data_IF_678019436411
#
_entry.id   IF_678019436411
#
_cell.length_a   1.000
_cell.length_b   1.000
_cell.length_c   1.000
_cell.angle_alpha   90.00
_cell.angle_beta   90.00
_cell.angle_gamma   90.00
#
_symmetry.space_group_name_H-M   'P 1'
#
loop_
_entity.id
_entity.type
_entity.pdbx_description
1 polymer ?
#
# COMPACT_ATOMS: atom_id res chain seq x y z
N UNK A 1 -24.34 12.73 7.70
CA UNK A 1 -23.33 11.32 6.79
C UNK A 1 -23.33 11.43 5.37
N UNK A 2 -23.87 12.98 4.34
CA UNK A 2 -23.58 12.55 3.25
C UNK A 2 -21.98 12.63 2.86
N UNK A 3 -21.28 13.74 3.52
CA UNK A 3 -19.97 13.48 3.59
C UNK A 3 -19.43 12.18 3.69
N UNK A 4 -19.66 11.42 5.04
CA UNK A 4 -19.33 9.90 4.62
C UNK A 4 -19.32 9.28 3.74
N UNK A 5 -20.59 9.33 3.35
CA UNK A 5 -20.81 8.39 1.97
C UNK A 5 -20.12 8.82 1.13
N UNK A 6 -19.92 10.46 0.45
CA UNK A 6 -19.02 10.66 -0.29
C UNK A 6 -17.47 10.87 -0.47
N UNK A 7 -17.18 10.60 0.72
CA UNK A 7 -15.92 9.61 1.22
C UNK A 7 -15.56 8.71 0.79
N UNK A 8 -16.20 7.87 1.31
CA UNK A 8 -16.08 6.02 0.73
C UNK A 8 -15.76 5.99 -1.19
N UNK A 9 -17.22 7.22 -1.45
CA UNK A 9 -17.08 6.87 -2.72
C UNK A 9 -16.02 7.43 -3.61
N UNK A 10 -15.53 8.56 -3.15
CA UNK A 10 -14.22 9.35 -3.11
C UNK A 10 -13.32 8.16 -3.49
N UNK A 11 -13.02 7.28 -2.05
CA UNK A 11 -12.16 6.45 -2.20
C UNK A 11 -11.78 5.34 -2.98
N UNK A 12 -13.79 4.90 -3.47
CA UNK A 12 -13.52 4.21 -4.95
C UNK A 12 -13.14 4.48 -6.10
N UNK A 13 -13.34 5.71 -5.94
CA UNK A 13 -13.29 6.26 -7.76
C UNK A 13 -11.52 6.73 -7.85
N UNK A 14 -10.81 7.20 -6.82
CA UNK A 14 -9.62 7.33 -6.38
C UNK A 14 -8.72 6.34 -6.91
N UNK A 15 -9.03 5.06 -6.01
CA UNK A 15 -8.61 3.54 -6.44
C UNK A 15 -8.64 3.40 -7.75
N UNK A 16 -10.01 3.82 -8.27
CA UNK A 16 -10.15 3.07 -9.92
C UNK A 16 -9.44 4.02 -10.57
N UNK A 17 -9.34 4.96 -10.32
CA UNK A 17 -8.45 6.13 -11.23
C UNK A 17 -6.92 5.70 -11.21
N UNK A 18 -6.34 5.14 -10.07
CA UNK A 18 -5.21 4.96 -9.87
C UNK A 18 -4.82 3.36 -10.29
N UNK A 19 -5.86 2.74 -10.88
CA UNK A 19 -5.53 1.14 -11.47
C UNK A 19 -6.19 1.01 -12.76
N UNK A 20 -6.56 2.55 -13.36
CA UNK A 20 -6.99 2.33 -14.65
C UNK A 20 -6.44 2.29 -15.94
N UNK A 21 -5.17 2.54 -15.93
CA UNK A 21 -4.09 2.53 -16.83
C UNK A 21 -2.54 2.15 -15.52
N UNK A 22 -2.83 0.73 -16.56
CA UNK A 22 -1.45 -0.45 -15.46
C UNK A 22 0.02 0.31 -15.52
N UNK A 23 0.27 0.80 -17.05
CA UNK A 23 1.50 2.06 -16.80
C UNK A 23 1.82 2.96 -15.58
N UNK A 24 0.49 3.27 -15.26
CA UNK A 24 0.59 4.36 -14.05
C UNK A 24 0.18 3.60 -12.64
N UNK A 25 0.37 2.53 -12.50
CA UNK A 25 -0.54 1.75 -11.66
C UNK A 25 -0.17 2.60 -10.42
N UNK A 26 -0.87 2.84 -9.10
CA UNK A 26 -0.57 3.91 -8.00
C UNK A 26 -0.98 3.19 -6.40
N UNK A 27 -0.20 2.08 -6.79
CA UNK A 27 -0.34 1.10 -5.47
C UNK A 27 -0.42 1.85 -4.39
N UNK A 28 0.33 2.85 -4.53
CA UNK A 28 0.31 3.75 -2.68
C UNK A 28 -0.94 4.84 -2.97
N UNK A 29 -1.35 5.09 -3.77
CA UNK A 29 -3.34 6.02 -3.92
C UNK A 29 -3.97 4.73 -3.34
N UNK A 30 -4.02 3.88 -4.23
CA UNK A 30 -4.87 2.17 -3.62
C UNK A 30 -4.76 2.07 -2.48
N UNK A 31 -3.77 1.84 -1.74
CA UNK A 31 -3.52 1.44 0.11
C UNK A 31 -3.78 2.58 0.57
N UNK A 32 -3.60 3.49 0.52
CA UNK A 32 -3.66 5.21 1.51
C UNK A 32 -5.03 5.58 1.28
N UNK A 33 -6.05 5.18 -0.15
CA UNK A 33 -7.71 5.46 -0.11
C UNK A 33 -8.42 4.26 0.84
N UNK A 34 -7.62 3.29 0.54
CA UNK A 34 -8.37 2.15 1.36
C UNK A 34 -8.00 1.73 2.78
N UNK A 35 -7.13 2.25 2.93
CA UNK A 35 -6.54 2.37 4.49
C UNK A 35 -7.50 3.02 5.28
N UNK A 36 -7.96 4.05 5.01
CA UNK A 36 -8.81 4.85 5.79
C UNK A 36 -10.33 4.38 5.95
N UNK A 37 -10.37 2.84 5.16
CA UNK A 37 -11.53 2.36 5.37
C UNK A 37 -11.76 1.25 6.53
N UNK A 38 -10.46 0.91 6.49
CA UNK A 38 -10.08 -0.73 7.32
C UNK A 38 -10.92 -0.54 8.61
N UNK A 39 -10.83 0.64 9.64
CA UNK A 39 -11.66 0.96 10.95
C UNK A 39 -12.46 1.18 10.83
N UNK A 40 -13.04 1.86 10.16
CA UNK A 40 -14.41 2.72 9.69
C UNK A 40 -15.33 2.52 8.94
N UNK A 41 -15.54 1.41 7.96
CA UNK A 41 -16.48 0.99 7.99
C UNK A 41 -17.68 0.61 8.92
N UNK A 42 -17.78 -0.33 9.72
CA UNK A 42 -18.43 -0.24 10.99
C UNK A 42 -19.05 0.60 11.63
N UNK A 43 -18.29 1.98 11.81
CA UNK A 43 -18.45 3.32 12.26
C UNK A 43 -19.93 4.01 11.34
N UNK A 44 -19.57 4.03 9.64
CA UNK A 44 -20.35 3.99 8.60
C UNK A 44 -21.55 3.25 8.66
N UNK A 45 -21.37 2.04 8.81
CA UNK A 45 -22.79 1.51 8.77
C UNK A 45 -23.32 1.80 9.94
N UNK A 46 -22.72 1.60 10.93
CA UNK A 46 -23.86 2.43 12.74
C UNK A 46 -24.00 3.21 12.74
N UNK A 47 -23.77 4.86 12.04
CA UNK A 47 -24.01 5.75 11.74
C UNK A 47 -25.66 5.88 10.51
N UNK A 48 -25.09 5.02 9.47
CA UNK A 48 -26.00 4.54 8.50
C UNK A 48 -27.40 4.03 9.16
N UNK A 49 -27.09 3.12 9.82
CA UNK A 49 -28.16 2.29 10.01
C UNK A 49 -29.24 3.14 11.50
N UNK A 50 -28.68 4.12 12.10
CA UNK A 50 -29.41 4.77 12.75
C UNK A 50 -30.61 5.45 12.55
N UNK A 51 -31.85 4.97 12.96
CA UNK A 51 -33.09 5.30 12.40
C UNK A 51 -33.57 6.69 12.51
N UNK A 52 -33.46 7.79 13.66
CA UNK A 52 -33.28 8.91 14.03
C UNK A 52 -32.36 9.56 13.11
N UNK A 53 -33.15 10.51 12.32
CA UNK A 53 -32.01 11.67 11.59
C UNK A 53 -30.75 12.52 12.14
N UNK A 54 -31.73 13.44 13.34
CA UNK A 54 -30.82 13.85 14.22
C UNK A 54 -29.55 13.18 14.70
N UNK A 55 -29.78 11.64 15.35
CA UNK A 55 -28.78 10.74 15.92
C UNK A 55 -27.76 10.76 14.97
N UNK A 56 -28.33 10.15 13.64
CA UNK A 56 -27.46 9.94 12.22
C UNK A 56 -26.29 11.13 12.33
N UNK A 57 -26.62 11.67 12.19
CA UNK A 57 -26.19 12.84 12.10
C UNK A 57 -25.12 13.27 13.04
N UNK A 58 -25.52 13.21 14.24
CA UNK A 58 -24.55 13.00 15.26
C UNK A 58 -23.53 11.98 15.15
N UNK A 59 -23.77 10.68 14.78
CA UNK A 59 -23.11 9.66 14.69
C UNK A 59 -22.51 10.46 13.36
N UNK A 60 -22.22 10.00 12.36
CA UNK A 60 -21.78 10.49 11.33
C UNK A 60 -20.53 11.72 11.77
N UNK A 61 -20.65 12.56 12.59
CA UNK A 61 -19.37 13.88 12.83
C UNK A 61 -18.16 13.15 14.16
N UNK A 62 -19.14 11.76 14.95
CA UNK A 62 -18.21 11.14 15.55
C UNK A 62 -17.16 10.56 14.73
N UNK A 63 -18.12 9.92 13.78
CA UNK A 63 -17.18 9.11 13.09
C UNK A 63 -15.81 9.86 12.15
N UNK A 64 -16.21 10.77 11.71
CA UNK A 64 -15.76 11.78 11.21
C UNK A 64 -14.47 12.92 12.08
N UNK A 65 -14.70 12.78 12.80
CA UNK A 65 -13.69 13.19 14.35
C UNK A 65 -12.54 11.72 14.18
N UNK A 66 -13.14 10.98 14.37
CA UNK A 66 -12.73 9.72 14.65
C UNK A 66 -11.41 9.38 13.56
N UNK A 67 -11.95 9.17 12.42
CA UNK A 67 -11.18 8.89 11.06
C UNK A 67 -9.83 10.11 11.48
N UNK A 68 -10.32 11.47 11.20
CA UNK A 68 -9.68 12.96 11.47
C UNK A 68 -8.43 12.71 12.88
N UNK A 69 -8.29 11.87 13.40
CA UNK A 69 -7.90 11.76 14.60
C UNK A 69 -6.26 10.35 14.31
N UNK A 70 -6.19 10.23 13.37
CA UNK A 70 -5.82 9.06 12.89
C UNK A 70 -4.40 10.16 12.38
N UNK A 71 -4.01 11.38 12.25
CA UNK A 71 -2.87 12.27 12.41
C UNK A 71 -3.12 13.06 11.08
N UNK A 72 -2.36 14.01 11.00
CA UNK A 72 -2.49 15.21 10.20
C UNK A 72 -2.70 14.74 8.73
N UNK A 73 -1.89 13.65 8.18
CA UNK A 73 -1.93 13.46 6.50
C UNK A 73 -3.12 12.75 6.58
N UNK A 74 -4.29 12.11 7.18
CA UNK A 74 -5.43 11.61 6.91
C UNK A 74 -6.67 12.54 7.20
N UNK A 75 -6.06 13.23 8.17
CA UNK A 75 -7.24 14.81 8.22
C UNK A 75 -7.04 15.77 6.70
N UNK A 76 -5.89 15.86 6.14
CA UNK A 76 -5.65 16.93 5.07
C UNK A 76 -6.22 15.90 3.46
N UNK A 77 -6.02 14.49 3.94
CA UNK A 77 -6.80 14.10 2.30
C UNK A 77 -8.23 13.76 2.77
N UNK A 78 -8.73 13.53 4.17
CA UNK A 78 -10.33 13.68 4.11
C UNK A 78 -10.72 14.82 3.56
N UNK A 79 -10.25 15.97 4.24
CA UNK A 79 -10.26 17.58 3.89
C UNK A 79 -10.32 18.00 2.13
N UNK A 80 -9.59 16.89 1.40
CA UNK A 80 -9.07 17.21 0.44
C UNK A 80 -10.26 16.81 -0.52
N UNK A 81 -10.34 15.29 -0.32
CA UNK A 81 -11.38 14.43 -1.05
C UNK A 81 -12.69 14.94 -0.86
N UNK A 82 -13.42 15.50 0.81
CA UNK A 82 -14.40 16.04 0.80
C UNK A 82 -14.87 17.53 -0.14
N UNK A 83 -13.55 18.37 -0.43
CA UNK A 83 -13.79 19.51 -0.91
C UNK A 83 -13.84 19.07 -2.36
N UNK A 84 -13.20 18.12 -3.34
CA UNK A 84 -13.91 17.44 -4.38
C UNK A 84 -15.30 17.35 -4.72
N UNK A 85 -15.64 16.38 -3.51
CA UNK A 85 -17.14 16.06 -3.54
C UNK A 85 -18.31 17.16 -3.18
N UNK A 86 -17.46 18.67 -3.25
CA UNK A 86 -18.08 19.74 -2.94
C UNK A 86 -18.92 19.77 -1.45
N UNK A 87 -18.21 19.37 -0.22
CA UNK A 87 -17.86 19.29 1.15
C UNK A 87 -16.79 20.42 1.27
N UNK A 88 -17.35 21.10 2.52
CA UNK A 88 -16.24 21.58 3.63
C UNK A 88 -16.08 20.96 4.54
N UNK A 89 -15.55 20.18 5.34
CA UNK A 89 -15.59 19.24 6.51
C UNK A 89 -14.38 20.09 7.80
N UNK A 90 -13.58 21.14 6.79
CA UNK A 90 -12.38 21.61 7.96
C UNK A 90 -12.76 21.94 9.13
N UNK A 91 -13.78 22.97 9.53
CA UNK A 91 -14.86 23.47 10.28
C UNK A 91 -15.16 22.30 11.15
N UNK A 92 -15.54 21.57 10.87
CA UNK A 92 -16.09 19.72 11.64
C UNK A 92 -15.25 19.42 12.15
N UNK A 93 -14.18 19.27 11.87
CA UNK A 93 -12.94 18.41 12.22
C UNK A 93 -11.93 18.82 13.78
N UNK A 94 -11.66 18.15 14.47
CA UNK A 94 -10.59 18.54 15.67
C UNK A 94 -9.47 18.76 14.86
N UNK A 95 -8.65 19.92 15.43
CA UNK A 95 -7.52 19.84 15.13
C UNK A 95 -6.52 18.38 15.01
N UNK A 96 -4.93 18.36 14.01
CA UNK A 96 -4.89 17.15 13.64
C UNK A 96 -3.99 17.31 15.43
N UNK A 97 -3.99 16.21 16.01
CA UNK A 97 -3.04 15.49 16.67
C UNK A 97 -1.94 15.80 16.39
N UNK A 98 -0.84 16.48 17.21
CA UNK A 98 0.68 17.06 17.06
C UNK A 98 1.27 15.34 16.93
N UNK A 99 2.15 15.18 15.70
CA UNK A 99 2.72 13.93 16.00
C UNK A 99 4.14 14.08 17.52
N UNK A 100 3.35 13.35 18.43
CA UNK A 100 4.24 13.42 19.46
C UNK A 100 5.00 12.19 19.97
N UNK A 101 6.43 12.06 20.25
CA UNK A 101 6.74 10.97 20.41
C UNK A 101 6.05 10.21 21.40
N UNK A 102 5.59 8.50 21.13
CA UNK A 102 4.83 7.92 21.87
C UNK A 102 5.60 7.04 22.56
N UNK A 103 4.87 6.29 23.79
CA UNK A 103 5.59 5.33 24.62
C UNK A 103 5.06 4.14 24.45
N UNK A 104 5.55 3.14 24.07
CA UNK A 104 5.89 1.47 24.12
C UNK A 104 4.76 0.60 25.00
N UNK A 105 4.95 0.13 24.69
CA UNK A 105 3.83 -1.14 26.41
C UNK A 105 4.73 -1.26 27.62
N UNK A 106 6.24 -1.42 27.46
CA UNK A 106 6.93 -1.08 27.82
C UNK A 106 7.15 0.08 28.80
N UNK A 107 6.81 1.44 28.25
CA UNK A 107 6.69 2.90 28.77
C UNK A 107 8.30 3.15 27.85
N UNK A 108 8.43 2.49 27.44
CA UNK A 108 9.99 3.44 26.40
C UNK A 108 9.37 4.45 25.61
N UNK A 109 10.09 5.59 25.60
CA UNK A 109 9.76 6.77 24.09
C UNK A 109 10.18 5.97 22.72
N UNK A 110 9.15 6.64 21.51
CA UNK A 110 9.48 5.33 20.60
C UNK A 110 9.75 6.75 19.54
N UNK A 111 10.90 6.47 18.55
CA UNK A 111 10.91 7.82 18.03
C UNK A 111 9.79 8.15 16.82
N UNK A 112 9.85 9.42 16.32
CA UNK A 112 8.80 9.76 15.96
C UNK A 112 9.05 9.67 14.00
N UNK A 113 8.76 9.66 13.38
CA UNK A 113 8.23 10.34 12.23
C UNK A 113 8.91 11.53 11.56
N UNK A 114 9.81 12.03 11.03
CA UNK A 114 10.60 12.95 10.88
C UNK A 114 10.77 13.60 9.77
N UNK A 115 10.19 14.78 9.01
CA UNK A 115 10.21 15.28 7.72
C UNK A 115 12.68 15.12 7.66
N UNK A 116 12.87 14.80 6.54
CA UNK A 116 14.18 14.85 6.03
C UNK A 116 14.20 16.64 5.93
N UNK A 117 15.18 16.85 7.00
CA UNK A 117 15.73 17.92 7.05
C UNK A 117 16.94 18.32 7.77
N UNK A 118 17.46 19.31 7.70
CA UNK A 118 18.95 19.05 8.09
C UNK A 118 18.99 18.92 9.31
N UNK A 119 18.31 19.80 10.09
CA UNK A 119 18.48 19.87 11.74
C UNK A 119 17.57 18.18 12.01
N UNK A 120 16.82 17.69 11.32
CA UNK A 120 16.28 16.23 12.14
C UNK A 120 17.61 15.13 11.84
N UNK A 121 18.06 15.23 10.66
CA UNK A 121 19.21 14.68 10.21
C UNK A 121 20.49 14.47 11.24
N UNK A 122 21.09 15.54 11.84
CA UNK A 122 22.24 16.44 12.21
C UNK A 122 21.62 15.96 13.41
N UNK A 123 20.51 15.64 13.93
CA UNK A 123 20.25 14.96 15.07
C UNK A 123 20.08 13.14 15.15
N UNK A 124 20.39 12.40 13.98
CA UNK A 124 20.54 11.52 14.12
C UNK A 124 22.14 11.10 14.34
N UNK A 125 22.79 11.84 13.60
CA UNK A 125 24.14 11.19 13.59
C UNK A 125 25.11 10.99 15.01
N UNK A 126 25.05 11.69 15.87
CA UNK A 126 25.39 11.81 16.99
C UNK A 126 24.90 9.82 17.60
N UNK A 127 24.00 9.51 17.05
CA UNK A 127 23.22 7.90 17.59
C UNK A 127 23.51 7.09 17.04
N UNK A 128 23.45 7.34 15.56
CA UNK A 128 23.53 5.91 14.49
C UNK A 128 25.04 6.49 13.29
N UNK A 129 25.79 5.55 12.82
CA UNK A 129 27.07 5.24 12.18
C UNK A 129 25.97 4.99 10.42
N UNK A 130 25.62 6.12 10.12
CA UNK A 130 25.25 6.27 8.57
C UNK A 130 26.42 5.67 7.51
N UNK A 131 27.79 5.99 7.85
CA UNK A 131 28.58 5.80 6.86
C UNK A 131 28.81 4.34 6.91
N UNK A 132 28.61 3.40 7.97
CA UNK A 132 28.74 2.36 7.62
C UNK A 132 27.25 1.43 7.98
N UNK A 133 26.58 1.98 7.81
CA UNK A 133 25.07 1.87 7.09
C UNK A 133 25.05 0.98 5.84
N UNK A 134 24.12 0.28 6.10
CA UNK A 134 23.78 -0.52 4.62
C UNK A 134 22.33 -0.88 4.32
N UNK A 135 22.30 -0.73 3.11
CA UNK A 135 20.97 -1.28 2.41
C UNK A 135 20.12 -3.13 2.51
N UNK A 136 19.21 -2.62 3.31
CA UNK A 136 18.63 -3.69 3.34
C UNK A 136 17.35 -4.10 2.61
N UNK A 137 16.99 -2.93 1.87
CA UNK A 137 15.40 -2.64 1.15
C UNK A 137 15.87 -1.75 0.44
N UNK A 138 15.33 -1.49 -1.14
CA UNK A 138 15.13 -0.63 -1.57
C UNK A 138 13.98 -0.87 -2.68
N UNK A 139 13.06 0.03 -2.85
CA UNK A 139 12.05 -0.12 -4.22
C UNK A 139 11.83 1.32 -4.27
N UNK A 140 11.82 1.46 -5.41
CA UNK A 140 11.23 2.45 -6.21
C UNK A 140 9.81 2.21 -6.79
N UNK A 141 8.74 3.01 -7.37
CA UNK A 141 7.66 2.40 -7.66
C UNK A 141 6.90 4.20 -8.50
N UNK A 142 6.08 3.73 -9.53
CA UNK A 142 5.45 5.14 -9.87
C UNK A 142 4.17 5.50 -8.62
N UNK A 143 4.45 6.63 -8.92
CA UNK A 143 3.05 7.33 -7.98
C UNK A 143 2.02 7.97 -9.46
N UNK A 144 1.71 7.47 -9.97
CA UNK A 144 0.75 8.30 -11.40
C UNK A 144 1.94 8.49 -12.37
N UNK A 145 2.18 9.70 -12.69
CA UNK A 145 3.04 10.08 -13.25
C UNK A 145 4.67 10.28 -12.68
N UNK A 146 4.70 10.42 -11.55
CA UNK A 146 5.74 10.74 -10.68
C UNK A 146 6.33 9.07 -10.14
N UNK A 147 7.58 9.50 -9.84
CA UNK A 147 8.33 8.24 -8.82
C UNK A 147 8.41 8.66 -7.05
N UNK A 148 8.18 7.56 -6.04
CA UNK A 148 8.67 7.48 -4.89
C UNK A 148 9.03 6.35 -4.72
N UNK A 149 10.29 6.78 -3.66
CA UNK A 149 11.01 5.26 -3.66
C UNK A 149 10.97 5.20 -1.88
N UNK A 150 11.11 3.80 -1.61
CA UNK A 150 11.27 3.48 -0.11
C UNK A 150 12.90 3.24 -0.31
N UNK A 151 13.56 3.72 1.14
CA UNK A 151 14.84 2.85 1.31
C UNK A 151 14.99 2.51 2.75
N UNK A 152 15.36 1.31 3.44
CA UNK A 152 15.43 0.95 4.48
C UNK A 152 16.92 0.80 4.68
N UNK A 153 17.67 1.35 5.72
CA UNK A 153 18.87 0.91 6.24
C UNK A 153 19.09 0.16 7.36
N UNK A 154 20.16 -0.59 7.08
CA UNK A 154 20.76 -1.17 8.85
C UNK A 154 21.91 -0.05 9.28
N UNK A 155 21.24 0.80 10.07
CA UNK A 155 22.60 1.66 11.12
C UNK A 155 22.84 1.22 12.19
N UNK A 156 24.24 0.89 12.71
CA UNK A 156 25.09 0.77 13.35
C UNK A 156 24.28 1.63 14.91
N UNK A 157 24.34 1.31 15.62
CA UNK A 157 24.74 1.95 16.89
C UNK A 157 25.35 2.69 17.59
N UNK A 158 26.15 4.48 17.76
CA UNK A 158 26.64 4.82 18.82
C UNK A 158 26.61 4.91 20.49
N UNK A 159 25.55 4.09 20.71
CA UNK A 159 25.37 4.14 22.07
C UNK A 159 25.24 2.54 22.29
N UNK A 160 25.97 2.38 23.59
CA UNK A 160 25.57 0.85 24.31
C UNK A 160 23.93 0.31 24.45
N UNK A 161 23.95 -1.28 24.19
CA UNK A 161 22.73 -2.14 23.87
C UNK A 161 23.15 -3.45 24.24
N UNK A 162 22.13 -4.02 24.67
CA UNK A 162 22.34 -5.50 25.11
C UNK A 162 22.43 -6.12 23.77
N UNK A 163 23.10 -7.28 23.69
CA UNK A 163 23.88 -8.12 22.23
C UNK A 163 22.94 -8.59 22.22
N UNK A 164 21.72 -8.94 22.30
CA UNK A 164 20.63 -9.43 22.20
C UNK A 164 19.46 -8.71 21.21
N UNK A 165 20.34 -7.29 21.01
CA UNK A 165 19.50 -6.42 20.24
C UNK A 165 18.53 -6.45 19.09
N UNK A 166 17.54 -6.09 18.53
CA UNK A 166 17.44 -6.12 16.77
C UNK A 166 18.23 -5.40 16.48
N UNK A 167 18.63 -5.40 15.03
CA UNK A 167 19.98 -4.09 14.25
C UNK A 167 18.42 -2.88 14.21
N UNK A 168 18.72 -1.67 14.70
CA UNK A 168 18.22 -0.39 14.10
C UNK A 168 17.84 -0.06 12.65
N UNK A 169 16.47 0.13 12.24
CA UNK A 169 16.16 0.20 10.89
C UNK A 169 15.93 1.78 10.46
N UNK A 170 16.25 1.87 9.58
CA UNK A 170 16.07 3.65 9.27
C UNK A 170 15.36 3.58 7.98
N UNK A 171 14.10 3.13 7.75
CA UNK A 171 13.28 3.85 7.08
C UNK A 171 13.46 5.07 6.76
N UNK A 172 13.31 5.39 4.81
CA UNK A 172 13.57 6.96 4.49
C UNK A 172 12.74 6.65 3.00
N UNK A 173 11.34 7.58 3.25
CA UNK A 173 10.38 7.88 2.52
C UNK A 173 11.36 8.86 1.20
N UNK A 174 10.93 8.86 -0.17
CA UNK A 174 11.53 9.82 -0.72
C UNK A 174 10.26 10.17 -1.64
N UNK A 175 9.41 11.62 -1.95
CA UNK A 175 8.33 11.42 -2.43
C UNK A 175 8.71 13.00 -3.70
N UNK A 176 8.14 12.48 -4.70
CA UNK A 176 8.66 12.95 -6.21
C UNK A 176 10.08 12.73 -6.93
N UNK A 177 10.66 11.57 -6.68
CA UNK A 177 11.84 11.25 -6.60
C UNK A 177 12.50 11.63 -8.63
N UNK A 178 13.66 12.56 -8.85
CA UNK A 178 13.94 12.99 -10.03
C UNK A 178 15.01 12.18 -10.57
N UNK A 179 15.88 11.87 -9.72
CA UNK A 179 16.82 10.91 -10.42
C UNK A 179 17.55 9.86 -9.27
N UNK A 180 17.82 8.43 -10.00
CA UNK A 180 18.13 6.87 -9.37
C UNK A 180 19.18 6.74 -10.37
N UNK A 181 19.90 5.96 -9.49
CA UNK A 181 20.99 5.22 -9.65
C UNK A 181 21.26 4.09 -8.46
N UNK A 182 21.23 3.03 -8.98
CA UNK A 182 21.56 2.05 -7.62
C UNK A 182 22.18 0.83 -8.23
N UNK A 183 23.25 0.57 -8.27
CA UNK A 183 24.28 -1.29 -8.54
C UNK A 183 24.35 -1.61 -7.04
N UNK A 184 24.13 -3.31 -6.49
CA UNK A 184 24.68 -4.17 -5.71
C UNK A 184 25.71 -3.58 -5.32
N UNK A 185 26.90 -3.04 -5.91
CA UNK A 185 27.87 -2.88 -5.12
C UNK A 185 27.52 -1.32 -4.26
N UNK A 186 26.42 -0.85 -4.32
CA UNK A 186 26.14 0.99 -3.72
C UNK A 186 25.57 0.15 -2.46
N UNK A 187 25.45 -0.95 -1.87
CA UNK A 187 24.79 -1.27 -0.59
C UNK A 187 25.36 -1.18 0.64
N UNK A 188 26.50 -0.15 0.54
CA UNK A 188 27.08 0.04 2.07
C UNK A 188 27.42 1.22 2.31
N UNK A 189 27.34 2.12 3.46
CA UNK A 189 27.71 3.66 3.61
C UNK A 189 26.47 4.20 2.35
N UNK A 190 25.86 5.06 3.90
CA UNK A 190 25.22 6.36 2.93
C UNK A 190 24.98 7.59 3.75
N UNK A 191 24.59 8.55 3.30
CA UNK A 191 24.55 10.14 3.42
C UNK A 191 23.13 10.53 2.86
N UNK A 192 22.40 10.81 4.08
CA UNK A 192 21.55 12.09 3.72
C UNK A 192 21.86 12.95 3.61
N UNK A 193 21.45 13.83 2.37
CA UNK A 193 21.52 14.82 1.86
C UNK A 193 20.33 15.79 1.95
N UNK A 194 20.19 17.09 2.52
CA UNK A 194 18.83 18.04 2.86
C UNK A 194 19.61 19.40 2.05
N UNK A 195 18.21 19.24 1.33
CA UNK A 195 18.39 20.96 0.72
C UNK A 195 17.10 21.90 0.87
N UNK A 196 17.10 23.48 0.49
CA UNK A 196 15.93 23.99 0.83
C UNK A 196 14.81 23.66 -0.48
N UNK A 197 15.39 22.68 -1.02
CA UNK A 197 14.30 22.62 -2.63
C UNK A 197 14.27 21.14 -2.80
N UNK A 198 14.99 19.97 -1.81
CA UNK A 198 15.59 18.87 -3.24
C UNK A 198 16.18 17.90 -1.50
N UNK A 199 15.80 16.78 -1.38
CA UNK A 199 16.83 15.97 -0.28
C UNK A 199 17.01 15.01 -1.39
N UNK A 200 17.55 14.01 -0.97
CA UNK A 200 18.15 12.66 -1.08
C UNK A 200 19.47 12.25 -0.98
N UNK A 201 19.49 10.54 -0.94
CA UNK A 201 20.55 9.86 -0.19
C UNK A 201 21.58 9.46 -0.93
N UNK A 202 22.83 9.45 -0.85
CA UNK A 202 23.82 8.59 -1.48
C UNK A 202 24.32 7.95 -1.03
N UNK A 203 24.78 6.32 -1.33
CA UNK A 203 24.54 5.26 -0.97
C UNK A 203 25.82 4.63 -1.59
N UNK A 204 26.75 3.90 -0.99
CA UNK A 204 27.62 3.51 -1.81
C UNK A 204 29.03 4.63 -2.68
N UNK A 205 29.63 3.62 -3.82
CA UNK A 205 30.47 4.72 -4.44
C UNK A 205 29.51 5.75 -5.46
N UNK A 206 28.41 4.98 -5.77
CA UNK A 206 27.88 5.90 -7.19
C UNK A 206 26.25 5.69 -6.77
N UNK A 207 25.53 4.94 -6.17
CA UNK A 207 24.09 4.94 -5.57
C UNK A 207 23.85 6.42 -4.93
N UNK A 208 22.60 6.74 -5.97
CA UNK A 208 22.00 8.26 -5.56
C UNK A 208 20.46 7.50 -5.72
N UNK A 209 20.13 9.01 -4.78
CA UNK A 209 18.37 8.98 -5.02
C UNK A 209 17.96 11.02 -4.54
N UNK A 210 17.31 11.36 -5.65
CA UNK A 210 17.15 12.92 -5.62
C UNK A 210 15.56 12.68 -5.59
N UNK A 211 15.04 13.55 -4.88
CA UNK A 211 13.30 13.84 -4.44
C UNK A 211 13.36 15.20 -4.21
N UNK A 212 11.90 16.09 -4.31
CA UNK A 212 11.39 17.01 -3.68
C UNK A 212 11.28 17.09 -2.22
N UNK A 213 10.76 16.13 -1.87
CA UNK A 213 10.68 16.06 -0.42
C UNK A 213 11.07 14.33 -0.05
N UNK A 214 10.66 14.24 1.22
CA UNK A 214 10.97 13.38 2.05
C UNK A 214 10.93 13.13 3.99
N UNK A 215 10.70 11.68 3.96
CA UNK A 215 10.47 11.49 5.23
C UNK A 215 11.06 10.25 6.24
N UNK A 216 11.63 10.43 7.34
CA UNK A 216 12.33 9.24 7.81
C UNK A 216 11.60 8.60 9.49
N UNK A 217 12.09 7.16 9.47
CA UNK A 217 11.70 6.86 10.89
C UNK A 217 12.71 5.62 11.21
N UNK A 218 12.44 6.16 11.96
CA UNK A 218 13.57 4.62 12.77
C UNK A 218 13.61 3.63 13.13
N UNK A 219 12.98 2.25 13.28
CA UNK A 219 12.79 1.24 13.94
C UNK A 219 13.55 0.73 14.61
N UNK A 220 14.03 1.17 16.19
CA UNK A 220 15.18 0.97 16.83
C UNK A 220 14.09 1.00 18.30
N UNK A 221 13.77 -0.54 19.02
CA UNK A 221 13.44 -0.43 20.96
C UNK A 221 14.16 -0.13 21.39
N UNK A 222 15.27 -0.04 21.20
CA UNK A 222 16.53 0.41 22.19
C UNK A 222 16.84 2.16 22.19
N UNK A 223 16.30 2.69 20.77
CA UNK A 223 16.23 4.27 20.79
C UNK A 223 16.19 5.30 22.43
N UNK A 224 15.42 4.79 23.02
CA UNK A 224 15.14 5.43 24.24
C UNK A 224 16.56 5.24 25.39
N UNK A 225 17.63 4.17 24.68
CA UNK A 225 18.97 4.57 25.43
C UNK A 225 19.85 5.09 24.51
N UNK A 226 19.35 5.92 24.03
CA UNK A 226 20.13 6.99 22.58
C UNK A 226 20.02 8.11 23.44
N UNK A 227 21.61 9.11 23.05
CA UNK A 227 21.13 10.53 23.63
C UNK A 227 20.02 11.29 23.32
N UNK A 228 19.77 10.99 22.01
CA UNK A 228 17.77 11.66 21.96
C UNK A 228 16.80 11.19 22.44
N UNK A 229 16.88 9.90 22.68
CA UNK A 229 15.80 9.03 23.22
C UNK A 229 15.74 9.54 24.68
N UNK A 230 16.61 9.57 25.48
CA UNK A 230 16.86 10.27 26.99
C UNK A 230 16.30 11.97 26.94
N UNK A 231 16.69 12.54 26.30
CA UNK A 231 16.25 14.04 25.87
C UNK A 231 14.64 13.82 25.52
N UNK A 232 14.65 12.80 24.75
CA UNK A 232 12.39 12.44 24.21
C UNK A 232 12.11 12.23 25.28
N UNK A 233 12.76 11.07 26.46
CA UNK A 233 12.08 11.09 27.40
C UNK A 233 11.76 11.65 28.70
N UNK A 234 12.30 12.84 29.03
CA UNK A 234 12.61 13.50 29.79
C UNK A 234 11.11 14.42 29.59
N UNK A 235 10.80 14.79 28.54
CA UNK A 235 10.22 15.87 27.72
C UNK A 235 7.97 15.03 27.52
N UNK A 236 9.12 13.73 27.14
CA UNK A 236 7.22 12.77 26.96
C UNK A 236 6.47 12.26 28.28
N UNK A 237 5.55 12.84 28.28
CA UNK A 237 4.51 12.59 29.94
C UNK A 237 4.37 11.03 29.79
N UNK A 238 4.44 10.55 30.90
CA UNK A 238 4.30 8.88 31.59
C UNK A 238 3.12 8.44 31.26
N UNK A 239 3.43 7.31 30.88
CA UNK A 239 2.05 6.55 30.44
C UNK A 239 0.86 6.31 31.21
N UNK A 240 -0.05 7.25 31.01
CA UNK A 240 -1.27 7.43 31.99
C UNK A 240 -1.84 6.02 32.69
N UNK A 241 -2.11 5.17 31.49
CA UNK A 241 -2.86 3.81 31.44
C UNK A 241 -2.17 2.65 30.68
N UNK A 242 -2.48 1.74 30.44
CA UNK A 242 -2.56 0.52 29.20
C UNK A 242 -3.34 1.24 28.11
N UNK A 243 -3.49 2.18 27.80
CA UNK A 243 -3.78 2.71 26.76
C UNK A 243 -4.65 1.34 25.66
N UNK A 244 -5.16 0.38 26.01
CA UNK A 244 -6.21 -0.01 24.83
C UNK A 244 -6.11 0.60 23.69
N UNK A 245 -5.94 0.45 22.47
CA UNK A 245 -6.00 1.37 21.32
C UNK A 245 -7.88 1.56 21.64
N UNK A 246 -7.86 3.33 21.46
CA UNK A 246 -9.21 3.49 21.26
C UNK A 246 -10.08 3.13 20.32
N UNK A 247 -11.39 2.71 21.09
CA UNK A 247 -12.27 1.14 20.23
C UNK A 247 -12.92 2.16 18.95
N UNK A 248 -13.25 1.76 18.26
CA UNK A 248 -13.98 2.57 16.82
C UNK A 248 -15.34 2.72 17.51
N UNK A 249 -15.94 3.90 17.11
CA UNK A 249 -17.00 4.10 17.58
C UNK A 249 -18.31 3.45 16.82
N UNK A 250 -19.11 3.06 17.75
CA UNK A 250 -19.88 1.33 17.15
C UNK A 250 -21.47 1.19 18.18
N UNK A 251 -21.52 0.12 17.88
CA UNK A 251 -22.95 -0.91 17.95
C UNK A 251 -22.96 -1.72 17.43
N UNK A 252 -23.62 -2.88 17.75
CA UNK A 252 -23.93 -4.18 16.73
C UNK A 252 -25.02 -3.77 16.06
N UNK A 253 -24.27 -4.43 14.79
CA UNK A 253 -25.18 -4.13 13.15
C UNK A 253 -26.02 -5.29 13.39
N UNK A 254 -27.36 -4.78 12.83
CA UNK A 254 -28.25 -5.71 12.59
C UNK A 254 -27.56 -7.19 11.03
N UNK A 255 -28.48 -7.96 10.96
CA UNK A 255 -27.43 -9.20 10.46
C UNK A 255 -27.02 -8.61 9.04
N UNK A 256 -28.16 -8.03 7.98
CA UNK A 256 -27.93 -7.57 6.70
C UNK A 256 -27.59 -6.31 6.71
N UNK A 257 -27.56 -5.45 7.43
CA UNK A 257 -26.09 -4.52 7.32
C UNK A 257 -24.95 -4.55 7.79
N UNK A 258 -24.89 -5.81 8.98
CA UNK A 258 -23.64 -5.99 9.47
C UNK A 258 -23.33 -7.37 8.17
N UNK A 259 -23.60 -7.55 7.56
CA UNK A 259 -23.29 -8.64 6.34
C UNK A 259 -22.67 -7.58 5.00
N UNK A 260 -23.24 -6.64 4.58
CA UNK A 260 -22.97 -5.95 3.62
C UNK A 260 -21.68 -4.92 4.48
N UNK A 261 -21.45 -4.28 5.83
CA UNK A 261 -20.12 -3.95 6.61
C UNK A 261 -19.17 -5.07 6.26
N UNK A 262 -19.28 -6.55 6.10
CA UNK A 262 -18.53 -7.42 6.48
C UNK A 262 -17.72 -7.41 4.72
N UNK A 263 -18.90 -7.60 4.01
CA UNK A 263 -18.43 -8.11 2.63
C UNK A 263 -17.40 -6.62 1.90
N UNK A 264 -18.00 -5.35 2.25
CA UNK A 264 -17.25 -3.82 1.79
C UNK A 264 -15.92 -3.98 2.78
N UNK A 265 -15.97 -4.11 3.82
CA UNK A 265 -14.39 -4.43 5.00
C UNK A 265 -13.73 -5.58 4.45
N UNK A 266 -13.91 -6.74 3.73
CA UNK A 266 -13.02 -7.28 3.14
C UNK A 266 -12.83 -7.21 1.53
N UNK A 267 -13.68 -6.41 1.26
CA UNK A 267 -13.20 -5.51 -0.28
C UNK A 267 -12.13 -4.71 -0.53
N UNK A 268 -11.98 -3.48 0.91
CA UNK A 268 -11.00 -3.02 1.46
C UNK A 268 -9.72 -3.55 1.75
N UNK A 269 -9.90 -4.72 2.33
CA UNK A 269 -8.30 -5.44 3.03
C UNK A 269 -8.09 -6.02 1.71
N UNK A 270 -9.01 -6.44 0.32
CA UNK A 270 -8.16 -7.02 -0.44
C UNK A 270 -7.38 -6.21 -1.40
N UNK A 271 -7.85 -5.04 -1.55
CA UNK A 271 -7.96 -3.53 -2.13
C UNK A 271 -6.40 -3.24 -1.29
N UNK A 272 -6.20 -2.82 -0.45
CA UNK A 272 -5.37 -2.99 0.51
C UNK A 272 -4.10 -3.82 0.23
N UNK A 273 -4.62 -4.72 0.43
CA UNK A 273 -3.43 -6.08 0.00
C UNK A 273 -1.92 -5.75 -1.14
N UNK A 274 -2.59 -4.78 -2.29
CA UNK A 274 -1.43 -4.45 -2.99
C UNK A 274 0.02 -3.95 -2.43
N UNK A 275 -0.47 -3.21 -1.60
CA UNK A 275 0.64 -2.90 -0.46
C UNK A 275 1.72 -3.86 -0.40
N UNK A 276 1.78 -4.80 -0.82
CA UNK A 276 2.62 -5.72 -0.72
C UNK A 276 2.83 -6.25 -2.29
N UNK A 277 4.31 -5.78 -2.41
CA UNK A 277 4.33 -6.42 -4.09
C UNK A 277 3.60 -7.57 -4.49
N UNK A 278 3.92 -8.38 -3.94
CA UNK A 278 3.56 -9.72 -4.36
C UNK A 278 2.17 -10.03 -5.02
N UNK A 279 1.42 -9.17 -4.35
CA UNK A 279 0.00 -9.24 -4.84
C UNK A 279 -0.69 -8.45 -6.06
N UNK A 280 0.35 -7.70 -6.55
CA UNK A 280 -0.07 -6.36 -7.31
C UNK A 280 -0.97 -6.81 -8.54
N UNK A 281 -0.54 -7.91 -8.75
CA UNK A 281 -1.55 -8.63 -10.15
C UNK A 281 -2.24 -9.42 -10.04
N UNK A 282 -2.16 -10.04 -8.62
CA UNK A 282 -3.72 -11.24 -8.75
C UNK A 282 -4.98 -10.26 -7.59
N UNK A 283 -5.16 -9.06 -7.43
CA UNK A 283 -5.98 -7.82 -7.07
C UNK A 283 -6.68 -7.89 -7.88
N UNK A 284 -8.15 -7.93 -8.26
CA UNK A 284 -8.55 -7.57 -9.86
C UNK A 284 -9.18 -6.01 -8.99
N UNK A 285 -8.20 -4.81 -8.95
CA UNK A 285 -8.52 -3.31 -8.38
C UNK A 285 -9.72 -3.07 -9.28
N UNK A 286 -9.90 -2.77 -10.53
CA UNK A 286 -10.58 -2.23 -11.04
C UNK A 286 -12.46 -3.18 -11.05
N UNK A 287 -12.10 -4.33 -11.28
CA UNK A 287 -13.64 -4.65 -10.71
C UNK A 287 -13.83 -4.82 -9.73
N UNK A 288 -13.10 -4.68 -8.59
CA UNK A 288 -13.77 -4.44 -7.09
C UNK A 288 -14.46 -3.10 -7.30
N UNK A 289 -13.75 -2.31 -7.15
CA UNK A 289 -14.10 -0.60 -7.22
C UNK A 289 -15.24 -0.28 -8.60
N UNK A 290 -15.31 -1.25 -9.25
CA UNK A 290 -16.71 -0.78 -10.47
C UNK A 290 -18.00 -1.76 -9.61
N UNK A 291 -17.48 -2.83 -8.23
CA UNK A 291 -19.04 -3.51 -8.07
C UNK A 291 -19.38 -2.70 -7.03
N UNK A 292 -18.21 -1.99 -6.40
CA UNK A 292 -18.55 -1.11 -4.80
C UNK A 292 -18.90 0.71 -5.57
N UNK A 293 -18.98 0.28 -6.80
CA UNK A 293 -19.15 2.22 -7.37
C UNK A 293 -20.57 2.65 -6.62
N UNK A 294 -20.63 4.24 -6.05
CA UNK A 294 -21.83 4.36 -5.09
C UNK A 294 -22.02 3.51 -3.71
N UNK A 295 -21.08 2.88 -3.29
CA UNK A 295 -21.69 2.30 -1.91
C UNK A 295 -21.74 3.08 -0.75
N UNK A 296 -21.36 4.33 -1.14
CA UNK A 296 -21.68 5.35 0.17
C UNK A 296 -22.64 5.76 -0.39
N UNK A 297 -23.24 5.93 -1.32
CA UNK A 297 -25.06 6.62 -1.65
C UNK A 297 -25.90 5.49 -1.42
N UNK A 298 -25.22 3.94 -1.22
CA UNK A 298 -26.27 2.84 -1.47
C UNK A 298 -26.42 2.86 0.21
N UNK A 299 -25.44 2.59 0.98
CA UNK A 299 -25.59 3.01 2.14
C UNK A 299 -25.96 3.95 2.59
N UNK A 300 -26.16 5.02 2.67
CA UNK A 300 -27.01 5.97 3.03
C UNK A 300 -28.30 5.91 2.47
N UNK A 301 -28.69 5.66 1.33
CA UNK A 301 -30.36 5.07 0.66
C UNK A 301 -30.50 4.03 1.73
N UNK A 302 -30.25 3.29 2.23
CA UNK A 302 -30.43 1.80 2.60
C UNK A 302 -30.58 2.27 4.37
N UNK A 303 -29.63 2.50 4.94
CA UNK A 303 -29.62 3.01 6.03
C UNK A 303 -30.65 4.64 6.81
N UNK A 304 -31.45 4.96 5.15
CA UNK A 304 -32.32 6.18 5.42
C UNK A 304 -33.63 5.40 5.49
N UNK A 305 -34.28 4.19 5.48
CA UNK A 305 -35.37 3.32 5.05
C UNK A 305 -35.94 3.87 6.61
N UNK A 306 -37.18 4.22 6.87
CA UNK A 306 -38.13 4.01 7.79
C UNK A 306 -38.53 2.90 8.09
N UNK A 307 -38.52 2.19 9.46
CA UNK A 307 -38.40 1.04 10.08
C UNK A 307 -37.21 -0.02 10.13
N UNK A 308 -36.96 -0.86 10.99
CA UNK A 308 -36.35 -1.79 11.11
C UNK A 308 -36.27 -2.58 9.94
N UNK A 309 -37.04 -3.17 9.46
CA UNK A 309 -37.73 -4.42 8.47
C UNK A 309 -37.24 -4.26 7.23
N UNK A 310 -37.32 -2.64 6.94
CA UNK A 310 -37.53 -2.49 5.05
C UNK A 310 -35.88 -2.17 5.01
N UNK A 311 -35.34 -1.22 6.43
CA UNK A 311 -33.69 -1.25 6.84
C UNK A 311 -33.01 -2.34 5.82
N UNK A 312 -33.01 -3.35 7.19
CA UNK A 312 -32.42 -4.86 6.38
C UNK A 312 -32.82 -5.37 4.78
N UNK A 313 -33.90 -4.79 5.05
CA UNK A 313 -34.27 -5.65 3.10
C UNK A 313 -33.90 -5.01 2.07
N UNK A 314 -33.76 -3.19 2.45
CA UNK A 314 -32.66 -2.82 1.44
C UNK A 314 -31.12 -2.71 1.42
N UNK A 315 -30.58 -3.15 2.70
CA UNK A 315 -28.95 -3.53 2.57
C UNK A 315 -29.23 -5.21 2.01
N UNK A 316 -29.92 -6.03 2.13
CA UNK A 316 -30.04 -7.55 1.26
C UNK A 316 -29.66 -7.05 0.06
N UNK A 317 -30.68 -6.31 -0.65
CA UNK A 317 -31.00 -5.31 -1.63
C UNK A 317 -29.62 -4.95 -2.64
N UNK A 318 -28.71 -4.07 -1.47
CA UNK A 318 -27.66 -3.44 -1.66
C UNK A 318 -26.49 -4.85 -2.10
N UNK A 319 -26.23 -5.75 -0.91
CA UNK A 319 -25.21 -6.50 -1.08
C UNK A 319 -26.07 -7.65 -2.63
N UNK A 320 -27.20 -7.64 -2.89
CA UNK A 320 -27.51 -8.47 -4.43
C UNK A 320 -27.01 -7.42 -5.32
N UNK A 321 -27.48 -6.33 -5.77
CA UNK A 321 -26.96 -5.07 -6.63
C UNK A 321 -25.92 -5.63 -6.67
N UNK A 322 -24.46 -5.34 -5.80
CA UNK A 322 -23.34 -5.54 -5.98
C UNK A 322 -22.71 -6.81 -6.90
N UNK A 323 -23.52 -7.72 -5.72
CA UNK A 323 -23.35 -9.36 -6.87
C UNK A 323 -23.84 -9.29 -8.45
N UNK A 324 -24.83 -8.40 -8.57
CA UNK A 324 -25.49 -8.48 -10.09
C UNK A 324 -24.30 -7.79 -10.91
N UNK A 325 -23.59 -6.70 -10.17
CA UNK A 325 -23.06 -5.93 -10.97
C UNK A 325 -21.62 -6.19 -11.66
N UNK A 326 -21.11 -7.23 -10.38
CA UNK A 326 -20.03 -8.34 -10.86
C UNK A 326 -20.16 -9.37 -11.80
N UNK A 327 -19.03 -9.81 -11.83
CA UNK A 327 -18.81 -10.65 -13.23
C UNK A 327 -18.58 -12.57 -12.50
N UNK A 328 -18.74 -13.34 -12.92
CA UNK A 328 -18.92 -14.81 -12.21
C UNK A 328 -18.11 -14.74 -11.38
N UNK A 329 -16.72 -14.54 -11.62
CA UNK A 329 -15.26 -14.41 -10.67
C UNK A 329 -15.93 -13.78 -9.37
N UNK A 330 -16.17 -12.51 -9.86
CA UNK A 330 -16.06 -11.64 -8.32
C UNK A 330 -17.60 -11.96 -7.83
N UNK A 331 -18.84 -12.18 -8.21
CA UNK A 331 -19.79 -13.12 -7.96
C UNK A 331 -19.42 -14.25 -6.78
N UNK A 332 -18.78 -14.98 -7.50
CA UNK A 332 -18.52 -16.31 -6.44
C UNK A 332 -17.45 -15.51 -5.35
N UNK A 333 -16.28 -14.81 -5.28
CA UNK A 333 -15.72 -14.48 -4.09
C UNK A 333 -16.87 -13.63 -3.48
N UNK A 334 -17.53 -12.74 -4.07
CA UNK A 334 -19.09 -12.19 -2.77
C UNK A 334 -19.12 -13.20 -2.39
N UNK A 335 -19.82 -14.15 -2.89
CA UNK A 335 -20.60 -15.11 -2.42
C UNK A 335 -19.57 -16.00 -0.70
N UNK A 336 -18.22 -16.15 -1.38
CA UNK A 336 -17.45 -16.72 -0.25
C UNK A 336 -17.11 -16.13 1.05
N UNK A 337 -17.22 -14.98 0.55
CA UNK A 337 -16.91 -13.76 1.64
C UNK A 337 -18.23 -13.64 3.02
N UNK A 338 -18.92 -13.82 2.25
CA UNK A 338 -20.78 -13.81 2.53
C UNK A 338 -20.53 -14.97 3.37
N UNK A 339 -20.10 -16.22 3.26
CA UNK A 339 -20.44 -17.16 3.77
C UNK A 339 -19.45 -17.49 5.11
N UNK A 340 -18.32 -17.35 4.37
CA UNK A 340 -16.84 -17.31 5.36
C UNK A 340 -16.70 -16.47 6.28
N UNK A 341 -17.12 -15.12 6.57
CA UNK A 341 -16.78 -13.92 7.14
C UNK A 341 -18.39 -13.54 7.66
N UNK A 342 -19.17 -13.40 7.19
CA UNK A 342 -20.47 -12.90 7.87
C UNK A 342 -21.68 -14.27 7.99
N UNK A 343 -21.51 -15.53 7.95
CA UNK A 343 -22.09 -16.34 8.04
C UNK A 343 -23.37 -16.81 7.26
N UNK A 344 -23.44 -15.55 6.33
CA UNK A 344 -24.76 -15.76 5.38
C UNK A 344 -24.17 -16.05 3.91
N UNK A 345 -24.41 -17.65 3.85
CA UNK A 345 -24.29 -18.20 2.49
C UNK A 345 -25.26 -18.03 0.99
N UNK A 346 -26.43 -17.96 2.11
CA UNK A 346 -28.14 -18.08 1.38
C UNK A 346 -28.11 -16.81 0.85
N UNK A 347 -27.72 -15.35 0.86
CA UNK A 347 -28.37 -14.35 0.15
C UNK A 347 -28.14 -14.52 -1.42
N UNK A 348 -26.60 -14.64 -2.06
CA UNK A 348 -26.68 -14.71 -3.28
C UNK A 348 -26.11 -16.72 -3.65
N UNK A 349 -26.77 -16.62 -4.98
CA UNK A 349 -26.06 -18.46 -5.44
C UNK A 349 -24.81 -18.17 -6.13
N UNK A 350 -24.16 -19.39 -5.87
CA UNK A 350 -22.96 -19.12 -6.28
C UNK A 350 -22.55 -19.82 -7.45
N UNK A 351 -22.44 -18.82 -8.69
CA UNK A 351 -21.89 -19.47 -10.09
C UNK A 351 -21.17 -20.54 -10.33
N UNK A 352 -21.88 -21.47 -10.71
CA UNK A 352 -20.98 -23.03 -10.92
C UNK A 352 -19.59 -22.56 -11.63
N UNK A 353 -18.25 -23.10 -11.19
CA UNK A 353 -17.30 -22.68 -12.28
C UNK A 353 -17.33 -23.23 -13.39
N UNK A 354 -17.33 -22.22 -14.06
CA UNK A 354 -16.94 -22.74 -15.61
C UNK A 354 -16.09 -23.43 -15.99
N UNK A 355 -16.30 -24.73 -16.76
CA UNK A 355 -15.43 -25.92 -16.80
C UNK A 355 -14.37 -25.25 -18.15
N UNK A 356 -13.55 -25.29 -16.99
CA UNK A 356 -12.72 -24.50 -17.62
C UNK A 356 -11.75 -25.70 -18.76
N UNK A 357 -11.76 -25.49 -19.69
CA UNK A 357 -11.70 -26.16 -20.92
C UNK A 357 -10.02 -25.88 -21.43
N UNK A 358 -9.38 -26.76 -20.45
CA UNK A 358 -8.05 -26.80 -19.80
C UNK A 358 -7.57 -27.03 -21.71
N UNK A 359 -6.69 -25.91 -22.28
CA UNK A 359 -6.24 -25.80 -23.34
C UNK A 359 -5.36 -27.31 -23.66
N UNK A 360 -6.32 -27.85 -24.73
CA UNK A 360 -5.16 -29.29 -25.24
C UNK A 360 -3.51 -29.09 -25.40
N UNK A 361 -3.21 -29.97 -24.70
CA UNK A 361 -1.60 -30.20 -24.85
C UNK A 361 -1.18 -29.74 -26.41
N UNK A 362 -2.12 -30.66 -27.21
CA UNK A 362 -2.52 -30.72 -28.45
C UNK A 362 -2.40 -29.91 -29.70
N UNK A 363 -3.50 -28.37 -29.23
CA UNK A 363 -3.20 -27.37 -29.91
C UNK A 363 -1.86 -26.64 -30.10
N UNK A 364 -1.49 -26.68 -31.14
CA UNK A 364 -0.35 -26.08 -31.13
C UNK A 364 0.06 -24.97 -31.49
N UNK A 365 -0.61 -23.89 -30.11
CA UNK A 365 -0.40 -22.76 -30.07
C UNK A 365 0.96 -22.40 -29.98
N UNK A 366 1.60 -21.19 -30.75
CA UNK A 366 3.16 -21.24 -30.59
C UNK A 366 3.51 -20.96 -29.04
N UNK A 367 4.76 -20.77 -28.90
CA UNK A 367 5.60 -20.95 -27.44
C UNK A 367 5.28 -19.35 -27.60
N UNK A 368 4.65 -18.71 -26.15
CA UNK A 368 4.19 -17.13 -25.78
C UNK A 368 5.54 -17.27 -25.95
N UNK A 369 5.56 -16.10 -26.95
CA UNK A 369 6.80 -15.30 -27.28
C UNK A 369 6.55 -13.78 -26.41
N UNK A 370 7.67 -13.96 -25.59
CA UNK A 370 7.86 -12.69 -24.48
C UNK A 370 7.61 -11.34 -25.37
N UNK A 371 6.95 -10.95 -24.86
CA UNK A 371 6.44 -9.19 -25.18
C UNK A 371 7.83 -8.51 -25.33
N UNK A 372 7.86 -7.91 -26.74
CA UNK A 372 9.48 -7.53 -27.13
C UNK A 372 9.64 -5.92 -26.10
N UNK A 373 8.04 -5.47 -25.64
CA UNK A 373 8.08 -4.09 -24.91
C UNK A 373 7.74 -4.34 -23.46
N UNK A 374 8.24 -3.52 -22.70
CA UNK A 374 6.97 -3.48 -21.18
C UNK A 374 7.50 -2.31 -20.62
N UNK A 375 6.25 -1.72 -19.56
CA UNK A 375 6.60 0.15 -18.40
C UNK A 375 6.97 -0.89 -17.60
N UNK A 376 8.53 -0.40 -16.82
CA UNK A 376 8.62 -0.67 -15.65
C UNK A 376 7.38 -0.16 -14.30
N UNK A 377 6.90 -0.06 -13.35
CA UNK A 377 5.60 0.49 -12.69
C UNK A 377 6.68 0.32 -11.41
N UNK A 378 7.09 -0.80 -10.94
CA UNK A 378 7.74 -0.50 -9.73
C UNK A 378 9.27 -1.25 -9.78
N UNK A 379 10.62 -1.14 -9.18
CA UNK A 379 11.56 -2.41 -8.92
C UNK A 379 11.97 -2.23 -7.31
N UNK A 380 12.17 -3.67 -7.04
CA UNK A 380 12.47 -3.47 -5.56
C UNK A 380 13.34 -4.50 -5.41
N UNK A 381 15.14 -4.32 -4.38
CA UNK A 381 15.06 -5.60 -4.20
C UNK A 381 15.50 -5.61 -2.69
N UNK A 382 15.88 -6.42 -2.13
CA UNK A 382 15.88 -6.90 -0.21
C UNK A 382 17.40 -7.47 -0.36
N UNK A 383 17.98 -7.36 0.39
CA UNK A 383 19.64 -8.45 0.99
C UNK A 383 18.78 -9.31 1.69
N UNK A 384 19.68 -10.02 1.92
CA UNK A 384 19.64 -10.94 2.99
C UNK A 384 19.40 -10.90 4.59
N UNK A 385 18.29 -10.78 5.20
CA UNK A 385 18.43 -10.67 6.12
C UNK A 385 17.77 -11.39 7.69
N UNK A 386 18.27 -11.45 8.45
CA UNK A 386 16.97 -12.10 9.71
C UNK A 386 15.64 -11.46 9.85
N UNK A 387 14.21 -12.15 9.87
CA UNK A 387 13.15 -11.32 10.16
C UNK A 387 13.02 -12.89 11.82
N UNK A 388 12.66 -11.67 12.91
CA UNK A 388 11.92 -12.95 14.14
C UNK A 388 12.49 -14.02 14.19
N UNK A 389 14.17 -14.51 13.91
CA UNK A 389 14.69 -15.43 13.74
C UNK A 389 14.91 -16.66 12.13
N UNK A 390 13.98 -15.57 11.17
CA UNK A 390 13.85 -16.46 10.16
C UNK A 390 14.41 -16.02 9.36
N UNK A 391 15.52 -16.51 8.75
CA UNK A 391 16.54 -15.91 7.58
C UNK A 391 15.80 -15.52 5.78
N UNK A 392 15.88 -14.64 5.33
CA UNK A 392 15.31 -14.28 4.38
C UNK A 392 16.34 -13.90 3.47
N UNK A 393 16.33 -15.04 2.12
CA UNK A 393 17.16 -14.92 1.36
C UNK A 393 17.04 -13.44 0.02
N UNK A 394 18.56 -12.84 -0.52
CA UNK A 394 17.92 -11.81 -0.94
C UNK A 394 16.66 -12.10 -2.26
N UNK A 395 16.41 -10.96 -2.43
CA UNK A 395 15.01 -11.24 -3.54
C UNK A 395 14.90 -9.84 -4.80
N UNK A 396 14.49 -9.61 -5.74
CA UNK A 396 14.20 -8.37 -6.39
C UNK A 396 13.04 -9.05 -7.07
N UNK A 397 11.91 -8.06 -6.81
CA UNK A 397 10.45 -7.73 -7.39
C UNK A 397 10.63 -7.05 -8.38
N UNK A 398 9.52 -7.31 -9.39
CA UNK A 398 9.50 -5.88 -11.02
C UNK A 398 7.96 -5.98 -10.78
N UNK A 399 7.34 -4.86 -11.01
CA UNK A 399 5.96 -4.71 -11.56
C UNK A 399 6.37 -4.54 -13.40
N UNK A 400 5.90 -5.28 -14.09
CA UNK A 400 6.25 -4.68 -15.29
C UNK A 400 4.36 -4.77 -15.71
N UNK A 401 4.18 -3.56 -16.51
CA UNK A 401 2.95 -3.00 -17.35
C UNK A 401 3.28 -3.94 -19.16
N UNK A 402 2.54 -4.78 -19.21
CA UNK A 402 2.86 -5.78 -20.77
C UNK A 402 1.77 -5.10 -21.47
N UNK A 403 2.57 -5.15 -22.55
CA UNK A 403 0.79 -4.84 -23.93
C UNK A 403 0.12 -6.38 -23.95
N UNK A 404 -1.14 -6.16 -24.75
CA UNK A 404 -2.10 -7.03 -24.91
C UNK A 404 -1.74 -8.41 -25.09
N UNK A 405 -1.76 -10.10 -24.97
CA UNK A 405 -0.91 -11.04 -25.55
C UNK A 405 -1.01 -11.38 -27.35
N UNK A 406 -2.41 -10.85 -27.38
CA UNK A 406 -2.18 -10.83 -29.25
C UNK A 406 -2.25 -9.48 -29.56
N UNK A 407 -1.27 -9.36 -31.18
CA UNK A 407 -0.88 -8.27 -31.77
C UNK A 407 -2.16 -8.07 -32.51
N UNK A 408 -3.36 -8.46 -32.41
CA UNK A 408 -4.45 -8.75 -33.48
C UNK A 408 -5.31 -7.23 -32.91
N UNK A 409 -4.96 -7.02 -31.33
CA UNK A 409 -6.37 -5.93 -30.99
C UNK A 409 -5.59 -4.97 -30.40
N UNK A 410 -5.18 -3.95 -31.31
CA UNK A 410 -4.88 -2.28 -30.64
C UNK A 410 -5.26 -2.10 -29.39
N UNK A 411 -6.37 -2.52 -29.18
CA UNK A 411 -7.41 -1.72 -28.43
C UNK A 411 -7.69 -3.15 -26.50
N UNK A 412 -7.07 -4.11 -26.73
CA UNK A 412 -7.09 -4.60 -25.16
C UNK A 412 -6.17 -4.32 -24.71
N UNK A 413 -6.48 -4.33 -23.30
CA UNK A 413 -6.03 -3.19 -22.31
C UNK A 413 -4.30 -4.09 -21.60
N UNK A 414 -3.66 -3.08 -21.58
CA UNK A 414 -2.65 -3.34 -20.85
C UNK A 414 -2.63 -4.67 -19.78
N UNK A 415 -1.31 -5.52 -19.46
CA UNK A 415 -1.89 -5.81 -18.09
C UNK A 415 -0.45 -5.56 -17.26
N UNK A 416 -0.53 -5.71 -15.77
CA UNK A 416 0.15 -6.19 -14.63
C UNK A 416 0.79 -7.13 -15.03
N UNK A 417 2.18 -7.27 -14.32
CA UNK A 417 2.87 -8.32 -13.86
C UNK A 417 4.07 -8.39 -13.28
N UNK A 418 3.63 -9.51 -12.26
CA UNK A 418 4.68 -9.33 -11.00
C UNK A 418 5.51 -10.28 -10.96
N UNK A 419 6.79 -9.64 -11.33
CA UNK A 419 8.05 -10.55 -11.74
C UNK A 419 8.94 -11.18 -10.47
N UNK A 420 9.43 -12.19 -9.96
CA UNK A 420 9.91 -12.17 -8.84
C UNK A 420 11.55 -12.90 -9.08
N UNK A 421 12.53 -12.70 -8.33
CA UNK A 421 13.71 -12.91 -8.72
C UNK A 421 14.49 -13.50 -7.38
N UNK A 422 14.59 -14.53 -7.04
CA UNK A 422 15.53 -14.71 -6.14
C UNK A 422 17.36 -15.22 -6.17
N UNK A 423 17.67 -14.55 -5.20
CA UNK A 423 19.26 -14.33 -5.21
C UNK A 423 19.94 -13.63 -6.28
N UNK A 424 19.39 -12.04 -7.04
CA UNK A 424 20.14 -12.24 -7.88
C UNK A 424 21.58 -11.80 -7.63
N UNK A 425 22.26 -12.00 -8.70
CA UNK A 425 23.64 -11.48 -8.57
C UNK A 425 23.85 -10.35 -9.03
N UNK A 426 22.82 -9.60 -9.97
CA UNK A 426 23.38 -8.65 -10.54
C UNK A 426 21.84 -7.73 -10.03
N UNK A 427 21.94 -6.84 -9.73
CA UNK A 427 20.51 -5.53 -9.99
C UNK A 427 20.86 -3.94 -9.77
N UNK A 428 20.53 -3.85 -11.03
CA UNK A 428 21.21 -2.05 -11.39
C UNK A 428 19.57 -2.01 -11.95
N UNK A 429 19.72 -0.61 -11.45
CA UNK A 429 18.22 0.69 -11.83
C UNK A 429 18.93 2.30 -11.98
N UNK A 430 18.11 2.51 -12.89
CA UNK A 430 18.42 3.96 -13.15
C UNK A 430 16.74 4.12 -13.79
N UNK A 431 16.96 5.62 -13.32
CA UNK A 431 15.76 6.81 -13.98
C UNK A 431 15.02 6.28 -15.11
N UNK A 432 15.89 6.16 -16.19
CA UNK A 432 15.80 5.98 -17.82
C UNK A 432 14.98 4.44 -17.43
N UNK A 433 14.73 3.38 -16.66
CA UNK A 433 14.04 2.36 -16.59
C UNK A 433 12.30 2.80 -16.90
N UNK A 434 12.10 3.85 -16.28
CA UNK A 434 10.21 4.68 -15.87
C UNK A 434 10.30 5.55 -16.63
N UNK A 435 10.68 5.75 -17.97
CA UNK A 435 10.67 6.52 -19.22
C UNK A 435 10.01 5.74 -20.37
N UNK A 436 8.75 5.35 -20.01
CA UNK A 436 7.69 4.81 -20.86
C UNK A 436 8.03 3.28 -21.03
N UNK A 437 7.27 2.82 -22.30
CA UNK A 437 7.73 1.42 -22.93
C UNK A 437 8.71 1.62 -23.49
N UNK A 438 9.89 0.40 -22.68
CA UNK A 438 11.00 0.19 -23.38
C UNK A 438 11.03 -1.43 -23.73
N UNK A 439 12.38 -1.82 -24.68
CA UNK A 439 12.35 -2.83 -25.18
C UNK A 439 13.23 -3.82 -24.01
N UNK A 440 11.87 -5.03 -24.02
CA UNK A 440 12.34 -5.94 -22.78
C UNK A 440 13.25 -7.14 -23.19
N UNK A 441 14.14 -7.55 -22.61
CA UNK A 441 15.42 -8.28 -23.30
C UNK A 441 14.98 -9.17 -22.14
N UNK A 442 15.43 -10.96 -22.82
CA UNK A 442 15.87 -11.65 -21.69
C UNK A 442 17.58 -12.36 -22.03
N UNK A 443 18.46 -11.93 -21.21
CA UNK A 443 19.84 -11.87 -20.79
C UNK A 443 19.93 -13.00 -20.28
N UNK A 444 21.47 -14.21 -21.27
CA UNK A 444 21.79 -15.25 -21.02
C UNK A 444 21.38 -16.30 -21.43
N UNK A 445 22.05 -17.66 -20.88
CA UNK A 445 21.90 -18.37 -22.05
C UNK A 445 21.11 -19.57 -21.18
N UNK A 446 19.95 -20.49 -21.67
CA UNK A 446 18.95 -21.46 -20.78
C UNK A 446 19.93 -22.34 -19.86
N UNK A 447 21.53 -22.05 -19.81
CA UNK A 447 22.36 -23.50 -18.98
C UNK A 447 23.34 -22.58 -18.11
N UNK A 448 22.76 -20.82 -18.32
CA UNK A 448 23.72 -20.49 -17.20
C UNK A 448 22.81 -19.29 -16.89
N UNK A 449 23.39 -18.19 -16.07
CA UNK A 449 22.65 -17.17 -15.62
C UNK A 449 21.53 -16.63 -16.52
N UNK A 450 20.81 -16.11 -16.20
CA UNK A 450 19.46 -15.94 -16.80
C UNK A 450 18.86 -14.77 -15.80
N UNK A 451 18.62 -13.30 -17.35
CA UNK A 451 17.88 -11.89 -16.34
C UNK A 451 17.49 -11.20 -17.71
N UNK A 452 16.87 -10.29 -16.80
CA UNK A 452 16.16 -9.05 -17.76
C UNK A 452 16.70 -7.69 -17.68
N UNK A 453 16.65 -7.75 -18.78
CA UNK A 453 16.97 -6.44 -18.79
C UNK A 453 15.96 -5.41 -19.90
N UNK A 454 16.04 -4.65 -19.21
CA UNK A 454 15.06 -3.56 -19.90
C UNK A 454 15.98 -1.77 -20.15
N UNK A 455 15.16 -1.50 -21.14
CA UNK A 455 15.70 0.27 -21.61
C UNK A 455 17.33 -0.17 -21.78
N UNK A 456 17.94 -1.00 -22.18
CA UNK A 456 19.49 -1.21 -22.73
C UNK A 456 20.44 -0.96 -21.37
N UNK A 457 19.89 -1.54 -20.20
CA UNK A 457 20.24 -2.01 -18.90
C UNK A 457 20.42 -0.80 -18.03
N UNK A 458 19.30 0.43 -18.13
CA UNK A 458 18.46 1.17 -16.85
C UNK A 458 18.19 0.20 -16.24
N UNK A 459 17.35 -1.00 -16.59
CA UNK A 459 17.29 -2.01 -15.02
C UNK A 459 18.12 -3.12 -15.88
N UNK A 460 18.69 -3.65 -15.29
CA UNK A 460 19.11 -5.29 -15.24
C UNK A 460 19.40 -5.84 -14.17
N UNK A 461 19.20 -7.20 -14.40
CA UNK A 461 18.66 -8.21 -13.27
C UNK A 461 19.26 -9.63 -13.75
N UNK A 462 19.77 -10.34 -13.00
CA UNK A 462 20.55 -11.54 -13.40
C UNK A 462 20.23 -12.88 -12.04
N UNK A 463 20.18 -13.85 -12.23
CA UNK A 463 20.59 -15.15 -11.36
C UNK A 463 21.39 -15.88 -11.82
N UNK A 464 22.07 -16.53 -10.76
CA UNK A 464 23.13 -17.41 -11.43
C UNK A 464 22.52 -19.03 -11.53
N UNK A 465 21.51 -19.14 -10.86
CA UNK A 465 20.76 -20.70 -10.90
C UNK A 465 18.98 -20.53 -11.66
N UNK A 466 19.07 -20.36 -12.75
CA UNK A 466 18.57 -20.83 -13.74
C UNK A 466 16.74 -20.56 -13.87
N UNK A 467 16.31 -20.07 -12.94
CA UNK A 467 14.83 -19.64 -12.42
C UNK A 467 14.63 -17.72 -12.76
N UNK A 468 14.18 -18.38 -13.77
CA UNK A 468 13.51 -16.81 -14.25
C UNK A 468 11.80 -16.85 -14.00
N UNK A 469 11.02 -16.11 -13.10
CA UNK A 469 9.67 -16.29 -13.11
C UNK A 469 9.10 -16.35 -14.44
N UNK A 470 7.95 -17.37 -15.19
CA UNK A 470 7.33 -16.82 -16.02
C UNK A 470 6.80 -15.57 -16.17
N UNK A 471 7.42 -15.17 -17.53
CA UNK A 471 6.91 -13.79 -17.96
C UNK A 471 5.96 -13.88 -18.93
N UNK A 472 4.89 -14.92 -18.76
CA UNK A 472 3.78 -15.37 -19.82
C UNK A 472 2.72 -15.11 -19.17
#
# INVERSE_FOLDING_TARGET
MSVLAALLDRSLERMAEAAADVRLFDREAIRQASDVWDNNLFPLFWAASTSNAGRRERRARTVLEWMAGFGERRRAWMTEQAAIAGYDIEPLLPPAKAQTPGRDYRGHVMTPQCRLTRHNVDELIPDYDLAAASVRHLRVERAGTRLSAHVQLVADRRFAVDEAAPPALLDVWLDDVTDIAFDLSDTKGAILHTGAREVGISLGPAGRFRAAGGEYRLDDRSWHLSTNGRRTDATTPARTSRSNPPRPPGADLDPDAHAAARLLHHAMLELRSVRYAAHADDVPVTRLCEVFAGAGEAILAAGSQRGARRREAAFLDVIRSWAHQGDPDITRWIATVLGDRAGRPDIIDTPRPAQRTTPSLDDGSPVSRMPSQAVLVMAAWTATHTDYGTERPAAAQLHLALPPRNDDTTSAPWRLRTVGCADPDTFRLRTDAFQGPGRLVRVGKPTTARGLDLHQGALHVTTGAGRSAPVT
#
